data_IF_573920300718
#
_entry.id   IF_573920300718
#
_cell.length_a   1.000
_cell.length_b   1.000
_cell.length_c   1.000
_cell.angle_alpha   90.00
_cell.angle_beta   90.00
_cell.angle_gamma   90.00
#
_symmetry.space_group_name_H-M   'P 1'
#
loop_
_entity.id
_entity.type
_entity.pdbx_description
1 polymer ?
#
# COMPACT_ATOMS: atom_id res chain seq x y z
N UNK A 1 -22.20 -31.18 64.95
CA UNK A 1 -22.04 -32.37 63.80
C UNK A 1 -22.19 -31.68 62.53
N UNK A 2 -21.06 -32.30 61.68
CA UNK A 2 -20.76 -32.76 60.90
C UNK A 2 -22.09 -33.06 59.87
N UNK A 3 -21.94 -33.60 58.67
CA UNK A 3 -21.24 -33.50 57.37
C UNK A 3 -21.82 -33.72 56.45
N UNK A 4 -21.50 -33.64 55.11
CA UNK A 4 -21.54 -34.16 53.71
C UNK A 4 -22.84 -34.57 53.34
N UNK A 5 -23.45 -34.13 52.31
CA UNK A 5 -22.80 -34.88 50.85
C UNK A 5 -22.97 -34.19 49.53
N UNK A 6 -21.93 -34.01 48.82
CA UNK A 6 -21.58 -33.96 47.59
C UNK A 6 -21.91 -35.53 47.13
N UNK A 7 -22.73 -36.24 45.78
CA UNK A 7 -22.55 -36.49 44.47
C UNK A 7 -23.65 -36.73 43.91
N UNK A 8 -23.82 -36.57 42.64
CA UNK A 8 -23.51 -36.09 41.30
C UNK A 8 -24.30 -36.55 40.29
N UNK A 9 -24.76 -36.21 39.19
CA UNK A 9 -24.51 -36.92 38.15
C UNK A 9 -24.36 -35.96 36.77
N UNK A 10 -23.03 -36.29 35.88
CA UNK A 10 -23.30 -36.37 34.48
C UNK A 10 -23.48 -37.70 33.95
N UNK A 11 -23.87 -37.46 32.54
CA UNK A 11 -23.11 -37.62 31.49
C UNK A 11 -23.04 -36.55 30.38
N UNK A 12 -21.83 -36.56 29.75
CA UNK A 12 -21.58 -36.64 27.93
C UNK A 12 -22.53 -36.22 27.01
N UNK A 13 -23.06 -35.60 25.90
CA UNK A 13 -22.71 -36.21 24.39
C UNK A 13 -22.89 -34.76 23.71
N UNK A 14 -21.84 -35.47 22.64
CA UNK A 14 -21.34 -34.30 21.48
C UNK A 14 -22.17 -33.98 20.40
N UNK A 15 -21.84 -32.45 19.90
CA UNK A 15 -21.75 -32.01 18.72
C UNK A 15 -21.53 -30.72 18.16
N UNK A 16 -20.84 -30.58 17.10
CA UNK A 16 -20.43 -29.57 16.16
C UNK A 16 -21.63 -28.98 15.46
N UNK A 17 -21.76 -27.94 14.30
CA UNK A 17 -21.06 -26.59 14.28
C UNK A 17 -22.56 -25.36 14.02
N UNK A 18 -22.13 -24.41 14.19
CA UNK A 18 -22.64 -23.39 13.63
C UNK A 18 -24.61 -22.80 14.11
N UNK A 19 -24.16 -21.95 15.57
CA UNK A 19 -25.46 -21.20 15.49
C UNK A 19 -24.59 -19.70 15.94
N UNK A 20 -24.89 -18.72 14.49
CA UNK A 20 -24.64 -17.41 14.81
C UNK A 20 -25.99 -16.70 15.50
N UNK A 21 -26.06 -16.59 16.99
CA UNK A 21 -27.12 -15.65 17.70
C UNK A 21 -26.36 -15.24 18.81
N UNK A 22 -26.77 -13.44 19.15
CA UNK A 22 -25.89 -12.73 19.35
C UNK A 22 -25.79 -12.34 20.59
N UNK A 23 -24.40 -11.81 20.70
CA UNK A 23 -23.65 -11.38 21.99
C UNK A 23 -23.71 -9.48 21.61
N UNK A 24 -24.43 -9.04 21.58
CA UNK A 24 -24.10 -7.09 21.46
C UNK A 24 -23.65 -7.21 22.77
N UNK A 25 -22.44 -6.80 23.23
CA UNK A 25 -21.87 -6.31 24.18
C UNK A 25 -22.52 -5.04 24.05
N UNK A 26 -23.25 -4.92 25.40
CA UNK A 26 -23.95 -3.34 25.45
C UNK A 26 -23.20 -2.17 25.62
N UNK A 27 -23.24 -1.35 25.11
CA UNK A 27 -22.27 -0.38 25.50
C UNK A 27 -21.91 -0.14 27.09
N UNK A 28 -22.87 -0.29 28.37
CA UNK A 28 -22.80 -0.15 29.31
C UNK A 28 -22.18 -1.38 29.70
N UNK A 29 -21.35 -1.97 29.66
CA UNK A 29 -20.81 -3.08 30.19
C UNK A 29 -19.06 -2.53 29.99
N UNK A 30 -19.37 -1.89 28.70
CA UNK A 30 -17.89 -1.35 28.51
C UNK A 30 -17.46 -0.22 29.20
N UNK A 31 -18.50 0.65 29.72
CA UNK A 31 -18.40 1.66 30.28
C UNK A 31 -18.18 1.66 31.58
N UNK A 32 -18.98 0.32 32.44
CA UNK A 32 -18.58 -0.24 33.72
C UNK A 32 -17.54 -0.77 33.85
N UNK A 33 -16.92 -1.45 33.20
CA UNK A 33 -16.08 -2.03 32.99
C UNK A 33 -14.86 -0.97 33.33
N UNK A 34 -14.65 0.50 32.38
CA UNK A 34 -13.81 1.20 32.54
C UNK A 34 -13.80 2.01 33.79
N UNK A 35 -15.80 2.19 34.39
CA UNK A 35 -15.38 2.81 35.56
C UNK A 35 -14.98 1.69 37.08
N UNK A 36 -15.19 0.47 37.05
CA UNK A 36 -14.32 -0.40 37.55
C UNK A 36 -12.83 -0.19 37.60
N UNK A 37 -12.49 -0.36 36.42
CA UNK A 37 -10.89 0.05 36.31
C UNK A 37 -10.37 1.34 36.42
N UNK A 38 -11.04 2.20 36.63
CA UNK A 38 -11.04 3.96 36.92
C UNK A 38 -10.83 3.38 38.64
N UNK A 39 -11.89 3.14 39.23
CA UNK A 39 -11.70 2.76 40.59
C UNK A 39 -10.99 1.80 41.18
N UNK A 40 -10.43 1.13 40.35
CA UNK A 40 -8.97 -0.04 40.74
C UNK A 40 -7.85 0.71 41.03
N UNK A 41 -7.64 1.63 39.58
CA UNK A 41 -6.77 2.66 39.99
C UNK A 41 -6.61 3.37 40.84
N UNK A 42 -7.74 4.54 41.66
CA UNK A 42 -7.69 5.05 42.38
C UNK A 42 -7.69 3.99 43.63
N UNK A 43 -7.85 2.79 43.94
CA UNK A 43 -7.54 1.99 44.70
C UNK A 43 -5.92 1.29 44.81
N UNK A 44 -5.41 1.40 43.79
CA UNK A 44 -4.27 0.51 43.73
C UNK A 44 -3.14 2.12 43.99
N UNK A 45 -3.69 3.08 44.18
CA UNK A 45 -3.00 4.73 44.54
C UNK A 45 -3.01 4.56 46.12
N UNK A 46 -4.46 4.32 46.64
CA UNK A 46 -4.24 4.11 48.20
C UNK A 46 -3.84 3.17 49.06
N UNK A 47 -3.40 1.81 47.93
CA UNK A 47 -2.89 0.71 48.77
C UNK A 47 -1.51 1.01 49.25
N UNK A 48 -0.27 2.39 48.96
CA UNK A 48 0.34 2.47 49.34
C UNK A 48 0.22 3.76 50.47
N UNK A 49 -1.06 4.19 51.07
CA UNK A 49 -0.99 5.39 51.88
C UNK A 49 -1.10 6.44 51.35
N UNK A 50 -0.56 7.05 49.77
CA UNK A 50 0.03 8.15 49.34
C UNK A 50 -1.20 8.77 48.56
N UNK A 51 -1.79 10.18 48.90
CA UNK A 51 -2.34 10.93 48.57
C UNK A 51 -2.11 12.02 47.62
N UNK A 52 -1.34 11.55 46.26
CA UNK A 52 -0.94 12.50 45.54
C UNK A 52 -1.62 12.94 44.65
N UNK A 53 -1.66 14.17 44.10
CA UNK A 53 -2.40 15.18 43.85
C UNK A 53 -2.19 14.85 41.74
N UNK A 54 -2.47 14.89 41.30
CA UNK A 54 -2.41 14.82 39.45
C UNK A 54 -1.63 15.67 39.29
N UNK A 55 -1.36 16.63 40.16
CA UNK A 55 -0.66 18.23 39.48
C UNK A 55 1.15 17.83 40.35
N UNK A 56 1.30 17.15 41.33
CA UNK A 56 2.10 16.58 41.82
C UNK A 56 2.92 15.40 40.65
N UNK A 57 2.34 14.67 40.10
CA UNK A 57 2.45 13.42 39.65
C UNK A 57 2.68 14.29 38.36
N UNK A 58 1.86 15.37 38.02
CA UNK A 58 2.34 15.81 36.27
C UNK A 58 3.91 16.79 36.64
N UNK A 59 4.16 17.24 38.03
CA UNK A 59 5.27 17.91 37.89
C UNK A 59 6.84 16.92 38.06
N UNK A 60 6.50 15.64 38.84
CA UNK A 60 7.47 14.68 39.18
C UNK A 60 7.43 14.14 37.60
N UNK A 61 7.06 14.01 36.73
CA UNK A 61 7.13 13.49 35.33
C UNK A 61 7.81 14.38 34.60
N UNK A 62 7.51 15.70 35.05
CA UNK A 62 8.61 16.60 33.65
C UNK A 62 9.47 17.03 34.52
N UNK A 63 9.85 16.54 35.53
CA UNK A 63 11.02 16.87 36.29
C UNK A 63 11.82 15.86 35.89
N UNK A 64 11.55 14.77 35.64
CA UNK A 64 11.82 13.33 34.87
C UNK A 64 12.19 13.94 33.34
N UNK A 65 11.99 14.80 32.94
CA UNK A 65 11.91 14.96 32.18
C UNK A 65 10.98 14.41 30.89
N UNK A 66 9.67 14.01 31.38
CA UNK A 66 8.64 13.38 30.51
C UNK A 66 7.90 14.66 30.22
N UNK A 67 7.32 14.25 28.49
CA UNK A 67 6.08 15.62 27.70
C UNK A 67 5.43 14.60 27.53
N UNK A 68 4.10 15.34 27.62
CA UNK A 68 3.22 15.09 26.92
C UNK A 68 3.10 15.12 25.26
N UNK A 69 3.20 14.02 24.87
CA UNK A 69 3.68 14.13 23.58
C UNK A 69 2.50 13.53 22.54
N UNK A 70 2.03 13.77 21.15
CA UNK A 70 1.29 13.23 20.58
C UNK A 70 1.69 12.03 19.87
N UNK A 71 1.07 10.66 19.69
CA UNK A 71 1.77 10.11 19.30
C UNK A 71 2.23 9.82 17.55
N UNK A 72 3.53 9.87 17.39
CA UNK A 72 3.68 9.54 15.53
C UNK A 72 3.06 8.88 15.36
N UNK A 73 2.19 9.25 13.73
CA UNK A 73 1.92 7.88 13.21
C UNK A 73 2.29 8.13 12.04
N UNK A 74 2.89 6.81 11.68
CA UNK A 74 3.91 6.10 10.54
C UNK A 74 3.00 4.81 9.90
N UNK A 75 3.04 4.98 8.57
CA UNK A 75 2.65 3.44 8.23
C UNK A 75 3.56 2.46 8.56
N UNK A 76 3.04 1.22 8.33
CA UNK A 76 3.99 0.18 9.11
C UNK A 76 4.50 -0.48 7.84
N UNK A 77 6.39 -0.69 8.52
CA UNK A 77 7.32 -0.85 7.48
C UNK A 77 7.84 -1.96 7.71
N UNK A 78 7.73 -2.76 6.91
CA UNK A 78 8.17 -4.38 7.26
C UNK A 78 9.85 -4.59 6.98
N UNK A 79 10.65 -5.20 8.09
CA UNK A 79 11.93 -5.55 8.18
C UNK A 79 12.44 -5.29 6.87
N UNK A 80 12.26 -6.15 6.13
CA UNK A 80 12.91 -5.44 4.24
C UNK A 80 12.32 -4.36 3.52
N UNK A 81 10.97 -3.66 3.89
CA UNK A 81 10.91 -2.39 3.42
C UNK A 81 12.13 -1.36 4.06
N UNK A 82 12.31 -1.57 5.46
CA UNK A 82 13.23 -0.45 6.27
C UNK A 82 14.68 -0.64 5.56
N UNK A 83 15.02 -1.71 5.15
CA UNK A 83 16.54 -2.39 4.84
C UNK A 83 16.62 -1.65 3.56
N UNK A 84 15.58 -2.09 2.59
CA UNK A 84 15.70 -1.19 0.84
C UNK A 84 15.50 0.06 0.99
N UNK A 85 14.74 0.90 1.98
CA UNK A 85 15.05 1.91 2.24
C UNK A 85 16.36 2.82 2.49
N UNK A 86 16.88 1.92 3.45
CA UNK A 86 18.01 2.53 3.94
C UNK A 86 19.25 2.19 3.08
N UNK A 87 19.34 0.91 2.16
CA UNK A 87 20.17 0.90 1.30
C UNK A 87 19.74 2.00 0.46
N UNK A 88 18.95 2.41 -0.07
CA UNK A 88 18.43 3.48 -1.43
C UNK A 88 18.75 4.51 -0.60
N UNK A 89 18.78 5.10 0.64
CA UNK A 89 19.10 6.35 0.94
C UNK A 89 20.86 6.10 1.46
N UNK A 90 21.17 4.86 1.63
CA UNK A 90 23.06 5.03 1.80
C UNK A 90 23.56 5.38 0.34
N UNK A 91 22.46 4.75 -0.69
CA UNK A 91 23.11 4.36 -2.62
C UNK A 91 23.49 6.09 -2.93
N UNK A 92 22.18 6.67 -1.46
CA UNK A 92 21.70 8.39 -3.19
C UNK A 92 22.73 9.25 -1.70
N UNK A 93 23.56 8.92 -0.59
CA UNK A 93 23.72 9.46 0.34
C UNK A 93 24.39 11.22 -0.08
N UNK A 94 25.74 10.54 -1.33
CA UNK A 94 26.30 12.00 -1.83
C UNK A 94 25.95 12.45 -2.97
N UNK A 95 24.67 12.15 -3.69
CA UNK A 95 23.91 12.64 -4.82
C UNK A 95 24.01 14.30 -4.67
N UNK A 96 24.74 15.00 -5.41
CA UNK A 96 24.83 16.21 -5.53
C UNK A 96 23.80 16.59 -6.01
N UNK A 97 23.69 17.92 -6.17
CA UNK A 97 22.10 18.96 -6.73
C UNK A 97 21.85 18.34 -7.92
N UNK A 98 23.25 18.25 -9.28
CA UNK A 98 23.19 18.30 -9.99
C UNK A 98 23.17 16.67 -10.28
N UNK A 99 23.21 15.59 -9.62
CA UNK A 99 22.44 14.19 -9.93
C UNK A 99 21.09 14.30 -9.62
N UNK A 100 20.51 14.76 -8.87
CA UNK A 100 18.63 15.66 -8.29
C UNK A 100 18.29 15.89 -9.19
N UNK A 101 18.86 16.83 -10.00
CA UNK A 101 18.17 17.46 -11.46
C UNK A 101 17.89 16.68 -12.00
N UNK A 102 18.77 15.22 -12.41
CA UNK A 102 18.48 14.54 -13.45
C UNK A 102 17.07 13.45 -13.13
N UNK A 103 16.57 13.76 -12.00
CA UNK A 103 15.44 12.98 -11.77
C UNK A 103 14.42 13.42 -12.10
N UNK A 104 13.75 12.32 -12.61
CA UNK A 104 12.28 12.60 -13.55
C UNK A 104 11.23 11.81 -12.28
N UNK A 105 10.61 12.67 -11.66
CA UNK A 105 9.48 12.47 -10.59
C UNK A 105 8.26 12.49 -11.15
N UNK A 106 7.35 11.13 -10.86
CA UNK A 106 6.18 10.90 -11.29
C UNK A 106 5.58 10.14 -9.96
N UNK A 107 4.12 10.70 -9.88
CA UNK A 107 3.26 10.01 -9.06
C UNK A 107 1.64 9.87 -9.42
N UNK A 108 0.95 9.74 -8.52
CA UNK A 108 -0.50 9.44 -8.56
C UNK A 108 -1.40 10.00 -7.38
N UNK A 109 -2.35 11.28 -7.14
CA UNK A 109 -2.70 11.46 -6.11
C UNK A 109 -4.48 11.06 -6.56
N UNK A 110 -5.32 10.98 -5.60
CA UNK A 110 -6.75 11.02 -5.47
C UNK A 110 -6.63 12.43 -5.09
N UNK A 111 -7.80 12.66 -5.97
CA UNK A 111 -8.27 14.38 -5.78
C UNK A 111 -10.06 14.22 -5.28
N UNK A 112 -10.38 14.48 -4.26
CA UNK A 112 -11.77 14.74 -4.23
C UNK A 112 -12.35 16.25 -3.76
N UNK A 113 -13.36 16.69 -5.21
CA UNK A 113 -13.90 18.32 -5.01
C UNK A 113 -14.53 18.10 -3.84
N UNK A 114 -14.01 19.84 -3.31
CA UNK A 114 -14.50 20.56 -2.55
C UNK A 114 -13.59 19.88 -0.79
N UNK A 115 -13.02 18.70 -0.96
CA UNK A 115 -11.88 18.67 0.10
C UNK A 115 -11.08 19.79 0.82
N UNK A 116 -11.37 20.11 1.79
CA UNK A 116 -10.39 20.95 2.26
C UNK A 116 -9.04 19.82 3.08
N UNK A 117 -7.82 20.34 2.79
CA UNK A 117 -7.32 19.37 3.46
C UNK A 117 -6.73 20.41 4.94
N UNK A 118 -7.12 19.50 6.17
CA UNK A 118 -6.52 20.15 7.23
C UNK A 118 -7.15 19.70 8.38
N UNK A 119 -7.23 19.95 9.59
CA UNK A 119 -8.16 19.40 11.20
C UNK A 119 -9.08 21.37 10.94
N UNK A 120 -10.71 20.15 10.34
CA UNK A 120 -11.64 20.95 10.41
C UNK A 120 -11.73 21.50 12.38
N UNK A 121 -11.96 22.42 12.86
CA UNK A 121 -12.25 22.98 14.03
C UNK A 121 -13.65 23.58 14.03
N UNK A 122 -14.81 22.73 14.74
CA UNK A 122 -16.16 22.73 15.02
C UNK A 122 -16.13 23.36 16.47
N UNK A 123 -16.78 24.40 16.86
CA UNK A 123 -17.49 24.76 18.25
C UNK A 123 -18.16 24.18 18.01
N UNK A 124 -18.78 23.48 19.18
CA UNK A 124 -19.71 22.50 19.81
C UNK A 124 -19.80 22.42 21.33
N UNK A 125 -21.14 21.78 21.76
CA UNK A 125 -21.02 21.22 23.07
C UNK A 125 -21.10 20.02 23.00
N UNK A 126 -20.69 19.33 24.56
CA UNK A 126 -20.15 17.99 25.07
C UNK A 126 -21.69 17.18 24.22
N UNK A 127 -22.65 17.36 24.48
CA UNK A 127 -23.99 16.93 23.88
C UNK A 127 -24.21 16.62 22.76
N UNK A 128 -23.76 18.23 21.71
CA UNK A 128 -24.20 18.24 20.54
C UNK A 128 -22.68 17.08 19.85
N UNK A 129 -21.88 16.37 20.05
CA UNK A 129 -21.14 15.40 19.17
C UNK A 129 -21.61 14.60 18.44
N UNK A 130 -23.20 14.21 18.76
CA UNK A 130 -23.74 13.57 17.55
C UNK A 130 -24.63 14.45 16.99
N UNK A 131 -25.11 15.57 16.48
CA UNK A 131 -25.59 15.86 15.60
C UNK A 131 -24.78 15.96 14.49
N UNK A 132 -26.04 15.79 13.14
CA UNK A 132 -25.15 16.07 12.17
C UNK A 132 -24.87 16.83 11.63
N UNK A 133 -24.75 18.20 11.90
CA UNK A 133 -24.39 19.27 11.72
C UNK A 133 -22.51 19.24 12.74
N UNK A 134 -22.69 18.36 13.31
CA UNK A 134 -21.10 18.38 13.98
C UNK A 134 -20.15 16.88 13.93
N UNK A 135 -21.10 15.85 12.40
CA UNK A 135 -20.56 15.11 12.15
C UNK A 135 -19.94 15.07 10.62
N UNK A 136 -18.83 15.01 10.08
CA UNK A 136 -18.08 14.89 8.95
C UNK A 136 -18.22 13.14 8.49
N UNK A 137 -19.00 13.10 7.43
CA UNK A 137 -18.97 11.30 7.18
C UNK A 137 -17.93 10.98 6.50
N UNK A 138 -17.33 10.29 6.58
CA UNK A 138 -15.84 10.12 5.93
C UNK A 138 -15.79 9.04 5.30
N UNK A 139 -16.11 8.82 4.05
CA UNK A 139 -15.67 7.33 3.08
C UNK A 139 -14.57 7.36 2.65
N UNK A 140 -14.21 5.78 3.19
CA UNK A 140 -13.17 5.25 2.81
C UNK A 140 -12.65 4.98 1.12
N UNK A 141 -12.34 5.81 0.10
CA UNK A 141 -11.97 4.96 -1.10
C UNK A 141 -12.78 5.64 -2.34
N UNK A 142 -13.42 7.20 -1.52
CA UNK A 142 -13.77 7.73 -2.42
C UNK A 142 -13.03 8.91 -2.88
N UNK A 143 -12.99 9.15 -4.47
CA UNK A 143 -11.87 9.84 -5.31
C UNK A 143 -12.78 10.31 -5.99
N UNK A 144 -13.28 11.35 -6.37
CA UNK A 144 -13.53 11.59 -7.61
C UNK A 144 -13.31 11.47 -8.92
N UNK A 145 -11.78 11.63 -9.03
CA UNK A 145 -10.83 11.34 -9.66
C UNK A 145 -9.13 11.37 -9.56
N UNK A 146 -8.68 10.70 -10.15
CA UNK A 146 -7.28 10.16 -9.91
C UNK A 146 -6.48 11.25 -11.02
N UNK A 147 -5.00 12.03 -11.02
CA UNK A 147 -4.47 12.51 -11.29
C UNK A 147 -3.23 12.05 -11.02
N UNK A 148 -2.59 11.98 -12.41
CA UNK A 148 -1.07 11.67 -12.38
C UNK A 148 -0.21 12.76 -13.30
N UNK A 149 0.86 12.88 -12.48
CA UNK A 149 1.65 13.84 -12.87
C UNK A 149 3.10 13.56 -12.83
N UNK A 150 4.13 14.27 -13.81
CA UNK A 150 5.01 14.11 -13.45
C UNK A 150 6.40 15.59 -13.88
N UNK A 151 7.09 15.72 -13.29
CA UNK A 151 8.05 16.88 -13.64
C UNK A 151 9.68 16.60 -13.29
N UNK A 152 10.23 17.52 -13.93
CA UNK A 152 12.48 17.35 -12.91
C UNK A 152 12.19 19.05 -11.86
N UNK A 153 13.85 19.16 -11.75
CA UNK A 153 13.81 19.73 -11.03
C UNK A 153 13.53 21.41 -11.86
N UNK A 154 13.99 21.38 -12.52
CA UNK A 154 13.50 22.73 -13.80
C UNK A 154 11.93 22.79 -15.15
N UNK A 155 11.84 21.52 -14.83
CA UNK A 155 10.41 21.50 -16.00
C UNK A 155 9.30 20.93 -15.25
N UNK A 156 8.20 21.35 -15.38
CA UNK A 156 7.00 20.60 -15.31
C UNK A 156 6.58 19.73 -16.65
N UNK A 157 6.35 18.14 -15.83
CA UNK A 157 6.19 17.72 -17.08
C UNK A 157 4.67 17.39 -17.46
N UNK A 158 4.15 16.52 -18.45
CA UNK A 158 3.05 16.22 -18.82
C UNK A 158 1.82 16.11 -17.57
N UNK A 159 0.45 15.90 -17.71
CA UNK A 159 -0.29 15.56 -16.70
C UNK A 159 -1.49 15.05 -17.61
N UNK A 160 -2.03 14.32 -16.36
CA UNK A 160 -3.05 13.40 -16.88
C UNK A 160 -4.55 12.50 -15.94
N UNK A 161 -5.87 13.43 -16.19
CA UNK A 161 -7.10 13.00 -15.24
C UNK A 161 -7.47 12.08 -15.67
N UNK A 162 -7.32 10.75 -14.80
CA UNK A 162 -8.44 9.86 -15.54
C UNK A 162 -9.65 9.71 -14.97
N UNK A 163 -10.27 9.62 -16.31
CA UNK A 163 -11.76 9.20 -16.30
C UNK A 163 -11.67 7.71 -15.82
N UNK A 164 -13.60 7.34 -15.56
CA UNK A 164 -13.54 6.21 -15.12
C UNK A 164 -13.76 5.64 -16.34
N UNK A 165 -13.19 4.43 -17.02
CA UNK A 165 -14.22 3.52 -17.60
C UNK A 165 -15.41 3.28 -17.61
N UNK A 166 -15.91 3.88 -18.93
CA UNK A 166 -17.59 3.43 -19.54
C UNK A 166 -17.14 1.61 -19.43
N UNK A 167 -18.84 0.99 -19.74
CA UNK A 167 -18.46 -0.30 -20.01
C UNK A 167 -18.25 -0.77 -21.19
N UNK A 168 -17.67 0.16 -21.94
CA UNK A 168 -17.95 0.13 -23.47
C UNK A 168 -17.52 -1.21 -23.96
N UNK A 169 -18.46 -2.01 -24.32
CA UNK A 169 -17.52 -3.71 -25.04
C UNK A 169 -16.67 -3.56 -26.04
N UNK A 170 -17.02 -2.46 -27.11
CA UNK A 170 -16.06 -2.45 -28.23
C UNK A 170 -14.76 -2.12 -27.81
N UNK A 171 -14.29 -1.20 -27.19
CA UNK A 171 -12.94 -0.54 -26.39
C UNK A 171 -12.24 -2.07 -25.79
N UNK A 172 -13.29 -2.61 -24.54
CA UNK A 172 -12.36 -3.98 -24.23
C UNK A 172 -12.16 -5.15 -25.18
N UNK A 173 -13.09 -5.22 -26.24
CA UNK A 173 -12.40 -6.41 -27.50
C UNK A 173 -11.16 -5.69 -28.12
N UNK A 174 -11.07 -4.61 -28.73
CA UNK A 174 -10.38 -3.66 -29.03
C UNK A 174 -8.78 -4.34 -28.04
N UNK A 175 -8.96 -3.72 -26.98
CA UNK A 175 -8.26 -3.97 -25.93
C UNK A 175 -7.45 -5.18 -25.47
N UNK A 176 -8.34 -6.40 -25.51
CA UNK A 176 -8.25 -7.63 -25.56
C UNK A 176 -7.17 -8.62 -26.89
N UNK A 177 -7.84 -7.80 -28.11
CA UNK A 177 -7.09 -8.32 -29.34
C UNK A 177 -5.99 -7.89 -29.00
N UNK A 178 -5.30 -6.32 -28.60
CA UNK A 178 -3.76 -5.87 -28.68
C UNK A 178 -3.41 -6.51 -27.37
N UNK A 179 -3.40 -7.09 -26.85
CA UNK A 179 -2.90 -7.78 -25.36
C UNK A 179 -2.71 -9.53 -26.06
N UNK A 180 -3.21 -9.73 -26.94
CA UNK A 180 -3.42 -10.95 -27.68
C UNK A 180 -1.80 -10.88 -28.00
N UNK A 181 -2.14 -10.18 -29.06
CA UNK A 181 -0.79 -9.52 -29.65
C UNK A 181 0.50 -9.84 -29.13
N UNK A 182 0.44 -8.86 -28.30
CA UNK A 182 1.65 -8.66 -27.15
C UNK A 182 1.79 -9.80 -26.42
N UNK A 183 0.88 -10.41 -26.31
CA UNK A 183 1.49 -11.91 -25.58
C UNK A 183 2.32 -13.00 -27.08
N UNK A 184 1.80 -12.97 -27.81
CA UNK A 184 2.41 -13.89 -28.79
C UNK A 184 3.59 -13.59 -29.18
N UNK A 185 3.87 -12.40 -29.61
CA UNK A 185 5.15 -11.80 -29.16
C UNK A 185 6.24 -12.23 -28.02
N UNK A 186 5.66 -11.86 -26.76
CA UNK A 186 6.33 -12.22 -25.82
C UNK A 186 6.72 -13.58 -25.37
N UNK A 187 5.52 -14.54 -25.62
CA UNK A 187 5.71 -16.47 -25.74
C UNK A 187 6.95 -16.50 -25.90
N UNK A 188 7.48 -16.62 -27.42
CA UNK A 188 8.38 -16.88 -27.93
C UNK A 188 9.65 -16.76 -27.07
N UNK A 189 9.76 -15.30 -26.76
CA UNK A 189 11.01 -14.73 -26.01
C UNK A 189 11.38 -15.56 -24.79
N UNK A 190 10.45 -14.97 -23.94
CA UNK A 190 10.24 -15.84 -22.43
C UNK A 190 9.80 -17.16 -22.34
N UNK A 191 9.69 -18.31 -23.42
CA UNK A 191 10.02 -19.31 -23.49
C UNK A 191 11.81 -19.50 -23.19
N UNK A 192 12.58 -19.12 -24.71
CA UNK A 192 13.77 -19.29 -25.09
C UNK A 192 14.27 -18.87 -23.24
N UNK A 193 14.01 -17.65 -23.19
CA UNK A 193 14.83 -17.31 -21.57
C UNK A 193 14.48 -18.40 -20.60
N UNK A 194 13.36 -19.12 -20.24
CA UNK A 194 12.84 -19.81 -19.52
C UNK A 194 13.89 -21.12 -19.82
N UNK A 195 14.01 -21.63 -20.93
CA UNK A 195 14.89 -22.84 -21.39
C UNK A 195 16.23 -22.32 -21.12
N UNK A 196 16.67 -21.28 -21.34
CA UNK A 196 18.33 -20.76 -21.63
C UNK A 196 18.52 -21.26 -19.25
N UNK A 197 17.52 -20.53 -18.68
CA UNK A 197 17.89 -20.72 -17.36
C UNK A 197 17.52 -21.66 -17.02
N UNK A 198 16.39 -22.87 -17.61
CA UNK A 198 16.40 -24.21 -16.95
C UNK A 198 17.40 -25.11 -17.31
N UNK A 199 18.12 -24.76 -18.89
CA UNK A 199 19.65 -25.67 -19.22
C UNK A 199 20.62 -25.32 -18.78
N UNK A 200 20.70 -24.38 -17.99
CA UNK A 200 22.07 -24.33 -17.26
C UNK A 200 21.45 -24.82 -15.74
N UNK A 201 20.79 -25.16 -15.35
CA UNK A 201 20.50 -26.08 -14.45
C UNK A 201 20.27 -27.32 -14.78
N UNK A 202 20.52 -27.70 -15.47
CA UNK A 202 20.56 -28.93 -16.78
C UNK A 202 21.94 -29.87 -16.61
N UNK A 203 22.58 -28.56 -16.65
CA UNK A 203 24.08 -28.83 -16.94
C UNK A 203 24.79 -29.64 -15.37
N UNK A 204 24.22 -29.57 -14.54
CA UNK A 204 24.89 -30.25 -13.37
C UNK A 204 24.94 -31.93 -13.36
N UNK A 205 26.54 -32.14 -12.55
CA UNK A 205 26.38 -33.32 -13.05
C UNK A 205 26.01 -34.19 -12.13
N UNK A 206 24.55 -33.72 -11.67
CA UNK A 206 23.71 -34.60 -10.76
C UNK A 206 22.62 -35.58 -10.97
N UNK A 207 22.58 -36.22 -12.21
CA UNK A 207 21.27 -36.52 -13.10
C UNK A 207 20.16 -37.53 -11.38
N UNK A 208 20.12 -37.10 -10.69
CA UNK A 208 18.87 -37.54 -10.28
C UNK A 208 17.66 -37.79 -11.15
N UNK A 209 16.86 -39.12 -11.46
CA UNK A 209 15.69 -39.15 -12.54
C UNK A 209 14.66 -38.40 -11.76
N UNK A 210 14.40 -36.72 -12.09
CA UNK A 210 13.73 -35.97 -12.37
C UNK A 210 12.79 -35.96 -13.61
N UNK A 211 11.61 -35.32 -12.46
CA UNK A 211 10.55 -34.36 -13.97
C UNK A 211 11.22 -33.80 -14.63
N UNK A 212 10.79 -33.82 -16.00
CA UNK A 212 11.72 -33.06 -17.02
C UNK A 212 10.55 -31.81 -16.67
N UNK A 213 10.74 -30.57 -16.44
CA UNK A 213 9.92 -29.40 -16.00
C UNK A 213 9.36 -28.96 -17.44
N UNK A 214 7.98 -28.31 -17.79
CA UNK A 214 7.43 -28.16 -18.98
C UNK A 214 7.39 -26.45 -19.04
N UNK A 215 7.44 -25.71 -20.01
CA UNK A 215 7.04 -24.50 -20.25
C UNK A 215 5.32 -24.37 -20.25
N UNK A 216 5.13 -24.07 -19.27
CA UNK A 216 2.92 -23.24 -19.60
C UNK A 216 3.04 -21.68 -19.38
N UNK A 217 2.36 -21.55 -20.42
CA UNK A 217 2.40 -20.03 -20.56
C UNK A 217 0.66 -19.69 -19.10
N UNK A 218 1.57 -19.04 -18.73
CA UNK A 218 0.93 -18.66 -17.01
C UNK A 218 1.29 -16.89 -16.99
N UNK A 219 0.48 -16.36 -15.81
CA UNK A 219 0.55 -14.93 -15.71
C UNK A 219 2.28 -14.85 -14.82
N UNK A 220 2.22 -15.82 -13.58
CA UNK A 220 3.88 -16.19 -13.25
C UNK A 220 4.98 -16.23 -14.03
N UNK A 221 4.61 -16.76 -15.71
CA UNK A 221 5.76 -17.38 -16.43
C UNK A 221 5.38 -15.99 -17.54
N UNK A 222 5.10 -14.75 -17.17
CA UNK A 222 5.04 -13.56 -18.15
C UNK A 222 3.32 -13.52 -19.29
N UNK A 223 2.40 -14.27 -18.85
CA UNK A 223 1.63 -14.05 -19.74
C UNK A 223 1.18 -12.58 -18.74
N UNK A 224 0.38 -11.74 -20.16
CA UNK A 224 -0.44 -10.75 -19.83
C UNK A 224 -1.78 -10.90 -19.96
N UNK A 225 -2.55 -10.25 -19.00
CA UNK A 225 -3.86 -10.27 -18.61
C UNK A 225 -4.70 -8.99 -18.06
N UNK A 226 -5.46 -8.69 -18.25
CA UNK A 226 -6.11 -7.62 -17.79
C UNK A 226 -7.05 -8.05 -16.21
N UNK A 227 -6.56 -7.60 -14.91
CA UNK A 227 -7.96 -8.33 -13.94
C UNK A 227 -8.97 -7.03 -14.03
N UNK A 228 -10.56 -7.87 -13.82
CA UNK A 228 -11.78 -6.98 -13.40
C UNK A 228 -11.68 -6.76 -12.17
N UNK A 229 -10.84 -5.75 -11.28
CA UNK A 229 -11.13 -5.44 -10.22
C UNK A 229 -11.24 -4.02 -10.50
N UNK A 230 -12.43 -3.57 -9.74
CA UNK A 230 -13.26 -2.17 -10.68
C UNK A 230 -12.78 -1.14 -10.13
N UNK A 231 -12.33 -0.16 -11.34
CA UNK A 231 -12.33 1.40 -10.57
C UNK A 231 -10.61 1.39 -10.63
N UNK A 232 -10.00 0.61 -10.48
CA UNK A 232 -8.54 0.53 -10.22
C UNK A 232 -7.64 1.37 -11.69
N UNK A 233 -6.35 1.72 -11.83
CA UNK A 233 -5.69 2.15 -12.93
C UNK A 233 -5.08 0.98 -13.57
N UNK A 234 -5.57 -0.01 -14.50
CA UNK A 234 -4.70 -1.07 -15.48
C UNK A 234 -3.35 -0.59 -15.68
N UNK A 235 -2.45 -1.95 -15.37
CA UNK A 235 -1.03 -1.22 -16.29
C UNK A 235 -1.20 -1.36 -17.38
N UNK A 236 -1.97 -2.14 -18.14
CA UNK A 236 -2.10 -1.90 -19.58
C UNK A 236 -2.41 0.00 -20.03
N UNK A 237 -3.51 0.46 -19.25
CA UNK A 237 -4.01 1.88 -19.51
C UNK A 237 -2.64 2.66 -19.19
N UNK A 238 -2.42 2.27 -17.73
CA UNK A 238 -1.05 3.14 -17.67
C UNK A 238 0.02 2.95 -18.71
N UNK A 239 0.24 2.21 -19.49
CA UNK A 239 1.29 2.17 -20.46
C UNK A 239 0.60 3.17 -21.91
N UNK A 240 -0.60 2.33 -21.80
CA UNK A 240 -0.98 3.34 -23.30
C UNK A 240 -1.26 5.29 -23.30
N UNK A 241 -1.84 5.27 -21.96
CA UNK A 241 -2.44 6.92 -21.32
C UNK A 241 -1.19 7.59 -20.82
N UNK A 242 -0.30 6.61 -19.83
CA UNK A 242 0.76 7.67 -19.43
C UNK A 242 2.18 7.47 -19.96
N UNK A 243 2.64 6.43 -19.88
CA UNK A 243 4.03 5.88 -20.75
C UNK A 243 4.18 6.53 -21.63
N UNK A 244 3.53 5.77 -22.71
CA UNK A 244 4.02 6.17 -24.44
C UNK A 244 3.79 7.26 -24.76
N UNK A 245 2.40 7.95 -24.70
CA UNK A 245 2.35 9.04 -25.02
C UNK A 245 3.28 10.50 -24.36
N UNK A 246 2.89 10.06 -23.00
CA UNK A 246 3.29 11.74 -22.27
C UNK A 246 4.83 11.11 -21.33
N UNK A 247 5.40 10.23 -20.97
CA UNK A 247 6.91 9.70 -19.65
C UNK A 247 7.47 9.55 -21.37
N UNK A 248 7.33 8.97 -21.92
CA UNK A 248 8.80 8.88 -23.01
C UNK A 248 8.86 10.17 -23.78
N UNK A 249 7.96 10.44 -24.61
CA UNK A 249 8.24 12.12 -24.57
C UNK A 249 9.27 12.99 -24.21
N UNK A 250 8.68 13.36 -22.92
CA UNK A 250 9.21 14.22 -21.97
C UNK A 250 10.75 13.82 -21.64
N UNK A 251 10.43 12.34 -21.25
CA UNK A 251 11.93 11.87 -20.60
C UNK A 251 13.06 11.93 -21.78
N UNK A 252 12.59 12.21 -23.02
CA UNK A 252 13.26 12.09 -24.76
C UNK A 252 14.04 13.50 -24.15
N UNK A 253 12.78 14.46 -24.38
CA UNK A 253 13.56 16.05 -24.12
C UNK A 253 14.64 16.07 -23.22
N UNK A 254 13.62 15.74 -21.92
CA UNK A 254 14.94 16.11 -20.59
C UNK A 254 16.19 15.30 -20.85
N UNK A 255 16.17 14.27 -21.70
CA UNK A 255 17.82 13.44 -22.16
C UNK A 255 18.36 14.50 -23.03
N UNK A 256 17.80 15.15 -23.67
CA UNK A 256 18.73 16.19 -24.52
C UNK A 256 19.32 17.56 -23.90
N UNK A 257 18.75 17.70 -22.58
CA UNK A 257 19.21 18.91 -21.93
C UNK A 257 20.39 17.94 -21.18
N UNK A 258 20.08 17.02 -20.40
CA UNK A 258 20.91 16.15 -19.25
C UNK A 258 20.63 14.77 -19.91
N UNK A 259 21.75 14.06 -20.44
CA UNK A 259 22.09 12.58 -21.17
C UNK A 259 21.89 11.52 -19.83
N UNK A 260 22.00 12.08 -18.87
CA UNK A 260 21.82 11.22 -17.02
C UNK A 260 20.71 11.31 -16.84
N UNK A 261 19.52 11.42 -17.61
CA UNK A 261 18.43 11.36 -17.02
C UNK A 261 17.79 10.12 -16.50
N UNK A 262 17.14 10.18 -15.03
CA UNK A 262 16.78 9.23 -14.65
C UNK A 262 15.03 9.05 -14.00
N UNK A 263 14.25 7.85 -14.57
CA UNK A 263 13.13 7.85 -14.53
C UNK A 263 12.90 7.02 -12.54
N UNK A 264 12.21 7.44 -12.13
CA UNK A 264 11.64 6.77 -10.89
C UNK A 264 11.35 5.72 -10.79
N UNK A 265 11.82 5.01 -9.67
CA UNK A 265 11.93 3.34 -9.60
C UNK A 265 10.37 2.23 -9.84
N UNK A 266 9.27 2.91 -10.23
CA UNK A 266 8.02 2.19 -10.64
C UNK A 266 8.62 1.74 -11.90
N UNK A 267 9.38 2.61 -13.06
CA UNK A 267 9.63 2.36 -14.82
C UNK A 267 10.88 2.39 -14.28
N UNK A 268 11.49 0.85 -13.93
CA UNK A 268 12.76 0.47 -13.94
C UNK A 268 13.13 0.01 -15.46
N UNK A 269 11.81 -1.09 -15.57
CA UNK A 269 11.87 -1.58 -16.88
C UNK A 269 12.05 -0.83 -18.28
N UNK A 270 11.79 0.10 -17.75
CA UNK A 270 11.29 1.21 -19.16
C UNK A 270 12.79 1.76 -19.63
N UNK A 271 13.89 2.19 -18.67
CA UNK A 271 15.08 2.35 -19.04
C UNK A 271 15.70 1.77 -19.56
N UNK A 272 15.46 -0.26 -19.66
CA UNK A 272 15.91 -0.97 -20.44
C UNK A 272 15.72 -1.04 -21.43
N UNK A 273 14.26 -0.90 -22.20
CA UNK A 273 13.53 -1.26 -22.91
C UNK A 273 14.21 0.37 -23.74
N UNK A 274 14.42 1.49 -23.63
CA UNK A 274 14.72 2.54 -24.22
C UNK A 274 16.23 2.51 -24.96
N UNK A 275 17.12 1.69 -23.75
CA UNK A 275 18.53 1.40 -24.68
C UNK A 275 18.00 0.48 -25.82
N UNK A 276 17.39 -0.26 -25.13
CA UNK A 276 17.24 -1.30 -26.65
C UNK A 276 16.50 -0.58 -27.77
N UNK A 277 15.74 -0.03 -27.79
CA UNK A 277 14.55 0.69 -28.79
C UNK A 277 15.77 1.78 -29.35
N UNK A 278 17.01 2.28 -28.89
CA UNK A 278 17.72 2.99 -29.49
C UNK A 278 18.61 2.91 -30.54
N UNK A 279 18.95 1.20 -29.97
CA UNK A 279 19.61 0.33 -30.71
C UNK A 279 19.42 -0.07 -32.12
N UNK A 280 17.79 -0.32 -32.27
CA UNK A 280 17.13 -0.41 -33.23
C UNK A 280 16.70 0.29 -34.22
N UNK A 281 16.83 1.74 -34.64
CA UNK A 281 16.81 3.04 -35.04
C UNK A 281 18.13 3.32 -35.65
N UNK A 282 19.33 3.04 -35.56
CA UNK A 282 20.11 2.88 -36.02
C UNK A 282 21.17 1.75 -36.72
N UNK A 283 20.63 1.40 -37.87
CA UNK A 283 21.04 0.33 -38.95
C UNK A 283 19.55 1.01 -40.00
#
# INVERSE_FOLDING_TARGET
MLAQLSVGLTPTICHSPYEMSGYRTLPGLAARQNKQLKRQRELSQSLQGIDISATTTWRVLRTAGFRKTKPTRKPGLTKKMRAERLKWCLDHQHWTLEDWKNVIWSDETSVVLNHRRGGYRIWRKADEAFLRSCIRERWKGYSEFMFWGCFTYNKKGPCHCWIPETKNKKERDATEVEIHGMNEELEPILREEWELSNGIRRMSLCNLPSIKPLWRWNKKNGKLSREKQGGEIDWYRYQKKILIPKMFPFARECMVDRPDTICTRRQRSITQSLHSAASISIT
#
